data_IF_863020312967
#
_entry.id   IF_863020312967
#
_cell.length_a   1.000
_cell.length_b   1.000
_cell.length_c   1.000
_cell.angle_alpha   90.00
_cell.angle_beta   90.00
_cell.angle_gamma   90.00
#
_symmetry.space_group_name_H-M   'P 1'
#
loop_
_entity.id
_entity.type
_entity.pdbx_description
1 polymer ?
#
# COMPACT_ATOMS: atom_id res chain seq x y z
N UNK A 1 -22.78 51.25 -5.20
CA UNK A 1 -21.95 50.31 -4.22
C UNK A 1 -22.82 49.71 -3.79
N UNK A 2 -22.84 48.17 -3.63
CA UNK A 2 -23.12 47.29 -2.98
C UNK A 2 -22.19 45.95 -3.70
N UNK A 3 -22.14 45.26 -3.47
CA UNK A 3 -21.22 43.30 -3.28
C UNK A 3 -21.06 42.91 -1.88
N UNK A 4 -21.61 42.14 -1.09
CA UNK A 4 -22.55 41.31 -1.15
C UNK A 4 -21.32 40.10 -1.09
N UNK A 5 -20.77 40.29 0.02
CA UNK A 5 -19.74 38.74 0.48
C UNK A 5 -20.43 37.63 0.96
N UNK A 6 -21.12 36.05 1.30
CA UNK A 6 -20.15 35.18 1.78
C UNK A 6 -20.14 34.04 1.20
N UNK A 7 -18.76 33.42 1.26
CA UNK A 7 -18.17 32.23 1.27
C UNK A 7 -18.98 31.38 1.94
N UNK A 8 -20.17 30.41 1.42
CA UNK A 8 -21.25 29.23 1.86
C UNK A 8 -21.48 28.26 0.27
N UNK A 9 -20.12 28.03 0.00
CA UNK A 9 -20.70 26.85 -1.08
C UNK A 9 -19.79 26.03 -1.85
N UNK A 10 -18.65 25.39 -0.67
CA UNK A 10 -17.53 24.48 -1.01
C UNK A 10 -17.72 23.43 -0.11
N UNK A 11 -18.86 22.67 0.66
CA UNK A 11 -18.85 21.72 1.26
C UNK A 11 -20.07 20.96 0.46
N UNK A 12 -20.01 20.52 -0.33
CA UNK A 12 -21.14 19.36 -1.26
C UNK A 12 -20.19 18.49 -2.33
N UNK A 13 -19.31 17.88 -2.14
CA UNK A 13 -18.75 17.10 -2.84
C UNK A 13 -18.08 15.48 -1.86
N UNK A 14 -19.02 15.09 -1.20
CA UNK A 14 -18.60 13.80 -0.72
C UNK A 14 -19.78 12.56 -1.09
N UNK A 15 -20.86 12.40 -1.83
CA UNK A 15 -21.20 11.56 -2.36
C UNK A 15 -20.95 10.74 -2.81
N UNK A 16 -20.29 9.84 -2.59
CA UNK A 16 -20.60 8.13 -2.80
C UNK A 16 -19.81 7.42 -4.25
N UNK A 17 -19.03 7.11 -4.45
CA UNK A 17 -18.52 6.33 -5.08
C UNK A 17 -18.26 5.08 -4.43
N UNK A 18 -19.74 4.49 -4.37
CA UNK A 18 -19.95 2.99 -3.83
C UNK A 18 -19.01 2.53 -4.87
N UNK A 19 -17.92 1.53 -3.94
CA UNK A 19 -17.94 0.19 -4.96
C UNK A 19 -18.52 -0.90 -5.21
N UNK A 20 -17.92 -0.82 -6.46
CA UNK A 20 -18.40 -1.82 -7.29
C UNK A 20 -17.31 -2.69 -7.82
N UNK A 21 -16.99 -3.58 -6.26
CA UNK A 21 -16.19 -4.87 -6.79
C UNK A 21 -17.11 -6.33 -6.34
N UNK A 22 -18.27 -6.28 -7.09
CA UNK A 22 -17.89 -7.55 -7.25
C UNK A 22 -18.44 -7.77 -8.56
N UNK A 23 -17.92 -9.56 -8.65
CA UNK A 23 -18.52 -10.08 -9.64
C UNK A 23 -18.77 -10.56 -10.90
N UNK A 24 -16.79 -11.03 -11.50
CA UNK A 24 -16.82 -11.69 -12.41
C UNK A 24 -16.74 -13.12 -12.32
N UNK A 25 -17.98 -13.84 -12.05
CA UNK A 25 -18.10 -15.18 -12.32
C UNK A 25 -17.48 -15.90 -13.76
N UNK A 26 -16.31 -16.40 -13.83
CA UNK A 26 -15.61 -16.58 -15.05
C UNK A 26 -16.08 -18.42 -14.61
N UNK A 27 -16.85 -19.44 -15.72
CA UNK A 27 -17.33 -20.50 -15.95
C UNK A 27 -16.61 -21.20 -15.25
N UNK A 28 -16.83 -22.74 -14.06
CA UNK A 28 -16.58 -23.64 -13.36
C UNK A 28 -16.28 -24.52 -15.12
N UNK A 29 -14.59 -24.64 -15.10
CA UNK A 29 -13.83 -25.61 -15.82
C UNK A 29 -13.67 -26.56 -15.22
N UNK A 30 -14.31 -27.46 -14.52
CA UNK A 30 -13.53 -29.12 -14.02
C UNK A 30 -13.30 -29.80 -15.41
N UNK A 31 -11.87 -30.50 -15.09
CA UNK A 31 -11.65 -31.92 -15.43
C UNK A 31 -9.98 -31.91 -14.53
N UNK A 32 -9.69 -33.60 -14.26
CA UNK A 32 -8.83 -34.13 -13.56
C UNK A 32 -7.40 -33.68 -14.37
N UNK A 33 -6.37 -33.88 -13.49
CA UNK A 33 -5.12 -34.20 -14.64
C UNK A 33 -4.88 -33.62 -15.11
N UNK A 34 -3.59 -32.84 -14.20
CA UNK A 34 -2.10 -32.30 -14.16
C UNK A 34 -1.44 -32.47 -12.89
N UNK A 35 -1.10 -34.00 -12.67
CA UNK A 35 0.06 -34.33 -11.09
C UNK A 35 1.28 -33.68 -11.89
N UNK A 36 2.14 -33.78 -10.59
CA UNK A 36 3.11 -33.96 -10.31
C UNK A 36 4.20 -33.38 -11.17
N UNK A 37 4.93 -32.26 -10.60
CA UNK A 37 6.22 -31.79 -10.33
C UNK A 37 6.15 -30.14 -10.02
N UNK A 38 6.41 -29.93 -8.52
CA UNK A 38 7.59 -30.62 -7.51
C UNK A 38 6.77 -30.00 -6.11
N UNK A 39 7.02 -31.05 -5.37
CA UNK A 39 7.07 -30.73 -3.95
C UNK A 39 8.08 -29.29 -3.27
N UNK A 40 7.31 -28.49 -3.02
CA UNK A 40 7.37 -26.83 -2.15
C UNK A 40 7.01 -27.81 -0.75
N UNK A 41 7.92 -27.79 0.34
CA UNK A 41 6.64 -27.77 1.70
C UNK A 41 6.58 -26.48 1.91
N UNK A 42 5.55 -26.04 1.73
CA UNK A 42 4.91 -26.08 3.18
C UNK A 42 5.77 -24.56 4.05
N UNK A 43 6.09 -23.65 3.64
CA UNK A 43 6.33 -22.58 4.82
C UNK A 43 5.48 -21.18 4.27
N UNK A 44 3.80 -21.19 4.48
CA UNK A 44 3.42 -19.97 5.13
C UNK A 44 4.43 -20.07 6.67
N UNK A 45 4.97 -18.97 6.21
CA UNK A 45 5.70 -18.56 7.40
C UNK A 45 4.74 -18.52 8.64
N UNK A 46 5.01 -19.55 9.70
CA UNK A 46 5.42 -19.72 11.12
C UNK A 46 4.53 -18.42 11.44
N UNK A 47 3.69 -18.78 12.37
CA UNK A 47 3.15 -18.02 13.70
C UNK A 47 4.27 -16.99 13.95
N UNK A 48 4.00 -16.27 14.04
CA UNK A 48 5.49 -15.25 14.52
C UNK A 48 4.47 -15.02 16.22
N UNK A 49 5.86 -14.99 16.94
CA UNK A 49 5.42 -14.58 18.38
C UNK A 49 4.58 -13.18 18.70
N UNK A 50 3.86 -13.12 18.99
CA UNK A 50 4.00 -11.33 19.08
C UNK A 50 4.41 -10.60 20.06
N UNK A 51 5.55 -10.06 19.24
CA UNK A 51 6.76 -9.11 19.23
C UNK A 51 5.60 -7.72 18.65
N UNK A 52 5.12 -7.20 19.39
CA UNK A 52 4.23 -5.88 19.47
C UNK A 52 5.35 -5.23 19.20
N UNK A 53 5.48 -4.49 17.95
CA UNK A 53 6.57 -3.54 17.80
C UNK A 53 6.31 -2.36 18.41
N UNK A 54 7.86 -1.61 18.88
CA UNK A 54 7.73 -0.62 19.88
C UNK A 54 7.00 0.63 18.82
N UNK A 55 5.81 1.26 19.34
CA UNK A 55 5.28 2.43 19.47
C UNK A 55 6.62 3.60 18.90
N UNK A 56 7.64 3.64 19.46
CA UNK A 56 8.64 4.57 18.39
C UNK A 56 9.39 4.53 18.01
N UNK A 57 9.10 3.22 17.71
CA UNK A 57 10.02 2.52 16.08
C UNK A 57 9.14 2.62 14.89
N UNK A 58 7.87 2.18 15.53
CA UNK A 58 6.43 2.43 14.27
C UNK A 58 6.54 3.95 13.81
N UNK A 59 6.45 5.07 14.28
CA UNK A 59 6.70 6.82 14.69
C UNK A 59 7.82 6.59 13.41
N UNK A 60 8.84 6.34 13.51
CA UNK A 60 10.16 6.96 13.12
C UNK A 60 9.82 5.33 11.66
N UNK A 61 9.21 4.50 11.50
CA UNK A 61 9.19 3.35 10.05
C UNK A 61 8.12 4.51 9.54
N UNK A 62 6.99 5.40 10.14
CA UNK A 62 6.01 6.17 9.74
C UNK A 62 6.73 7.64 9.07
N UNK A 63 7.80 8.33 9.48
CA UNK A 63 8.60 9.80 9.59
C UNK A 63 9.37 8.59 8.32
N UNK A 64 10.04 7.58 8.04
CA UNK A 64 10.70 7.13 7.19
C UNK A 64 10.03 7.28 6.02
N UNK A 65 9.00 6.26 6.20
CA UNK A 65 8.25 6.12 4.88
C UNK A 65 7.57 7.77 3.94
N UNK A 66 6.99 8.54 4.79
CA UNK A 66 6.56 10.14 4.49
C UNK A 66 7.75 10.62 3.72
N UNK A 67 9.06 10.25 4.14
CA UNK A 67 10.29 11.20 3.53
C UNK A 67 10.49 10.26 1.93
N UNK A 68 10.42 9.39 2.10
CA UNK A 68 11.24 8.08 1.02
C UNK A 68 10.21 8.79 0.12
N UNK A 69 8.56 8.46 0.45
CA UNK A 69 7.24 9.05 -0.48
C UNK A 69 7.55 10.27 -1.45
N UNK A 70 8.09 11.40 -0.56
CA UNK A 70 8.36 12.41 -1.12
C UNK A 70 9.40 12.76 -2.11
N UNK A 71 10.38 11.80 -1.83
CA UNK A 71 11.64 11.69 -2.46
C UNK A 71 11.56 11.16 -3.50
N UNK A 72 10.68 10.12 -4.07
CA UNK A 72 10.13 9.46 -5.30
C UNK A 72 9.69 10.53 -6.53
N UNK A 73 8.90 11.58 -6.24
CA UNK A 73 8.48 12.38 -7.21
C UNK A 73 9.80 13.08 -8.24
N UNK A 74 10.66 13.45 -7.11
CA UNK A 74 12.01 13.63 -7.78
C UNK A 74 13.11 13.02 -8.72
N UNK A 75 13.09 11.35 -8.18
CA UNK A 75 13.16 10.08 -8.86
C UNK A 75 12.25 9.89 -10.47
N UNK A 76 11.20 10.45 -10.72
CA UNK A 76 10.00 9.82 -11.33
C UNK A 76 10.77 11.24 -12.33
N UNK A 77 10.62 12.03 -11.98
CA UNK A 77 11.03 13.29 -13.17
C UNK A 77 12.51 13.07 -13.47
N UNK A 78 13.08 12.73 -13.28
CA UNK A 78 14.71 12.01 -13.67
C UNK A 78 14.24 10.99 -14.46
N UNK A 79 13.64 10.03 -14.04
CA UNK A 79 13.05 9.31 -15.40
C UNK A 79 12.46 9.51 -16.68
N UNK A 80 11.54 10.24 -16.26
CA UNK A 80 10.73 10.66 -17.44
C UNK A 80 12.02 11.71 -19.02
N UNK A 81 13.22 12.10 -17.96
CA UNK A 81 13.63 12.20 -19.00
C UNK A 81 15.14 11.00 -19.39
N UNK A 82 14.67 10.06 -19.04
CA UNK A 82 15.45 9.14 -19.53
C UNK A 82 16.83 8.61 -18.57
N UNK A 83 16.84 8.99 -16.99
CA UNK A 83 17.62 8.89 -16.22
C UNK A 83 16.99 8.04 -15.19
N UNK A 84 17.42 6.44 -15.20
CA UNK A 84 16.62 5.86 -14.24
C UNK A 84 17.86 5.72 -12.78
N UNK A 85 17.74 6.56 -11.94
CA UNK A 85 17.91 6.82 -10.79
C UNK A 85 18.01 4.79 -9.88
N UNK A 86 19.37 4.61 -9.92
CA UNK A 86 19.72 2.95 -9.55
C UNK A 86 19.20 3.17 -7.58
N UNK A 87 18.46 3.90 -7.54
CA UNK A 87 18.29 4.22 -5.91
C UNK A 87 17.09 4.34 -5.94
N UNK A 88 15.92 4.56 -7.10
CA UNK A 88 15.06 4.44 -7.32
C UNK A 88 13.66 3.23 -6.59
N UNK A 89 14.50 1.94 -7.04
CA UNK A 89 14.38 0.61 -7.11
C UNK A 89 14.12 0.64 -5.91
N UNK A 90 15.29 0.43 -5.14
CA UNK A 90 15.80 0.52 -3.80
C UNK A 90 14.59 1.28 -2.60
N UNK A 91 14.77 2.45 -3.10
CA UNK A 91 13.77 3.22 -2.18
C UNK A 91 12.05 3.02 -1.82
N UNK A 92 11.87 2.42 -3.30
CA UNK A 92 10.19 1.53 -3.80
C UNK A 92 10.41 0.42 -2.63
N UNK A 93 11.23 -0.62 -2.71
CA UNK A 93 11.14 -1.49 -1.98
C UNK A 93 11.05 -1.66 0.02
N UNK A 94 11.57 -0.16 0.04
CA UNK A 94 11.92 0.30 1.36
C UNK A 94 10.90 0.79 2.04
N UNK A 95 9.86 1.59 0.80
CA UNK A 95 8.43 1.95 1.14
C UNK A 95 7.51 0.69 1.34
N UNK A 96 7.51 -0.43 0.32
CA UNK A 96 7.20 -1.64 0.70
C UNK A 96 7.18 -1.99 1.76
N UNK A 97 8.43 -2.61 2.65
CA UNK A 97 8.71 -2.88 3.56
C UNK A 97 8.17 -1.92 4.50
N UNK A 98 8.34 -0.62 4.92
CA UNK A 98 7.46 0.19 5.86
C UNK A 98 6.65 -0.20 6.09
N UNK A 99 5.41 0.43 5.02
CA UNK A 99 3.78 0.31 4.46
C UNK A 99 3.65 -1.19 5.37
N UNK A 100 4.22 -2.61 4.79
CA UNK A 100 3.55 -3.39 5.06
C UNK A 100 3.96 -3.49 6.90
N UNK A 101 4.97 -3.11 7.63
CA UNK A 101 5.32 -3.64 8.57
C UNK A 101 3.97 -2.61 9.61
N UNK A 102 4.27 -1.19 9.34
CA UNK A 102 2.94 -0.14 9.62
C UNK A 102 1.44 -0.77 9.66
N UNK A 103 1.35 -1.39 8.52
CA UNK A 103 0.16 -2.42 8.45
C UNK A 103 -0.41 -3.17 9.12
N UNK A 104 0.41 -4.47 9.26
CA UNK A 104 0.57 -5.21 10.40
C UNK A 104 0.96 -5.25 11.65
N UNK A 105 1.25 -3.66 12.17
CA UNK A 105 1.11 -3.29 13.83
C UNK A 105 -0.48 -2.99 13.74
N UNK A 106 -0.80 -2.13 12.76
CA UNK A 106 -2.17 -1.42 13.11
C UNK A 106 -3.26 -2.92 13.39
N UNK A 107 -2.93 -3.59 12.24
CA UNK A 107 -4.02 -5.20 12.17
C UNK A 107 -3.73 -5.82 14.09
N UNK A 108 -2.13 -5.86 14.21
CA UNK A 108 -2.08 -6.60 15.21
C UNK A 108 -2.50 -5.98 16.59
N UNK A 109 -2.57 -4.84 16.59
CA UNK A 109 -3.28 -3.35 17.87
C UNK A 109 -4.59 -3.75 17.98
N UNK A 110 -5.17 -3.99 17.03
CA UNK A 110 -7.15 -4.19 16.94
C UNK A 110 -7.47 -5.29 17.31
N UNK A 111 -6.85 -6.58 17.51
CA UNK A 111 -6.83 -7.85 18.29
C UNK A 111 -6.93 -7.81 19.51
#
# INVERSE_FOLDING_TARGET
MKTLRPSSALLAFCLVSSVAWTQYQGPVRSSHERKAWADLPEQRSTTHPNNVPDPRELKRDADELAQLSQAISADFEAMSRGLVSSNLNERLKRIEKLSKRLRNAVESSSR
#
